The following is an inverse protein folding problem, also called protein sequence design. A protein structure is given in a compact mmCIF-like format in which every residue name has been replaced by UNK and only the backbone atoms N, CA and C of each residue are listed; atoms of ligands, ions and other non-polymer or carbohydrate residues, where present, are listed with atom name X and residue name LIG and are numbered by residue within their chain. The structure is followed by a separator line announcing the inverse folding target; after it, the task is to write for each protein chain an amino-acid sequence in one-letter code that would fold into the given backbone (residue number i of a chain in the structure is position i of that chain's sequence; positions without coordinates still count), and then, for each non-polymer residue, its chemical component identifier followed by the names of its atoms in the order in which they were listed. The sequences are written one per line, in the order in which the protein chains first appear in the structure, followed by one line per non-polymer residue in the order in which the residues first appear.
data_IF_305672901075
#
_entry.id   IF_305672901075
#
_cell.length_a   1.000
_cell.length_b   1.000
_cell.length_c   1.000
_cell.angle_alpha   90.00
_cell.angle_beta   90.00
_cell.angle_gamma   90.00
#
_symmetry.space_group_name_H-M   'P 1'
#
loop_
_entity.id
_entity.type
_entity.pdbx_description
1 polymer ?
#
# COMPACT_ATOMS: atom_id res chain seq x y z
N UNK A 1 10.63 6.60 15.05
CA UNK A 1 10.24 6.32 14.10
C UNK A 1 9.21 7.82 13.97
N UNK A 2 9.77 8.86 13.15
CA UNK A 2 8.96 10.35 12.88
C UNK A 2 7.85 10.00 12.50
N UNK A 3 6.68 10.94 13.07
CA UNK A 3 5.36 10.81 12.71
C UNK A 3 5.62 11.13 11.02
N UNK A 4 6.52 12.04 10.44
CA UNK A 4 6.86 12.84 9.16
C UNK A 4 7.03 11.67 8.31
N UNK A 5 7.74 10.68 8.73
CA UNK A 5 7.68 9.30 8.10
C UNK A 5 7.01 8.33 7.73
N UNK A 6 6.09 8.23 8.46
CA UNK A 6 4.62 7.55 8.79
C UNK A 6 3.71 8.17 7.75
N UNK A 7 3.77 9.78 6.99
CA UNK A 7 3.30 10.61 6.49
C UNK A 7 3.26 10.75 5.26
N UNK A 8 5.15 10.45 5.08
CA UNK A 8 5.99 9.95 3.42
C UNK A 8 5.40 8.42 3.08
N UNK A 9 5.69 7.60 3.51
CA UNK A 9 4.93 6.47 3.58
C UNK A 9 3.62 6.17 2.95
N UNK A 10 2.58 6.88 3.92
CA UNK A 10 1.08 6.67 3.66
C UNK A 10 1.03 7.59 2.25
N UNK A 11 1.77 8.65 2.07
CA UNK A 11 1.33 9.35 0.76
C UNK A 11 1.90 8.75 -0.74
N UNK A 12 2.87 8.07 -0.23
CA UNK A 12 3.47 7.14 -1.50
C UNK A 12 2.54 5.70 -2.00
N UNK A 13 1.95 5.60 -0.80
CA UNK A 13 0.98 4.71 -1.06
C UNK A 13 -0.46 4.45 -1.68
N UNK A 14 -0.92 5.91 -1.47
CA UNK A 14 -2.09 6.84 -1.76
C UNK A 14 -1.97 7.28 -3.56
N UNK A 15 -0.47 7.72 -3.73
CA UNK A 15 -0.09 7.83 -5.16
C UNK A 15 -0.15 6.25 -5.90
N UNK A 16 0.04 5.18 -5.17
CA UNK A 16 0.54 4.07 -5.84
C UNK A 16 -0.65 3.34 -6.47
N UNK A 17 -1.89 3.79 -5.31
CA UNK A 17 -3.30 3.28 -5.52
C UNK A 17 -4.00 4.10 -6.56
N UNK A 18 -4.10 5.35 -6.81
CA UNK A 18 -4.23 6.13 -7.34
C UNK A 18 -3.58 5.97 -9.12
N UNK A 19 -2.34 5.37 -9.09
CA UNK A 19 -1.64 4.91 -10.31
C UNK A 19 -1.84 3.66 -10.86
N UNK A 20 -2.33 2.63 -10.04
CA UNK A 20 -3.35 1.61 -10.13
C UNK A 20 -4.62 1.71 -10.42
N UNK A 21 -5.44 2.13 -9.98
CA UNK A 21 -6.46 2.59 -10.59
C UNK A 21 -6.79 2.79 -11.75
N UNK A 22 -5.96 3.86 -11.98
CA UNK A 22 -5.66 4.63 -13.21
C UNK A 22 -5.69 3.72 -14.67
N UNK A 23 -4.68 2.83 -14.10
CA UNK A 23 -3.86 1.65 -15.29
C UNK A 23 -5.02 0.76 -15.68
N UNK A 24 -5.83 0.24 -14.64
CA UNK A 24 -7.08 -0.81 -14.41
C UNK A 24 -8.23 -1.04 -15.35
N UNK A 25 -8.69 0.89 -15.22
CA UNK A 25 -9.22 1.60 -16.25
C UNK A 25 -9.29 1.38 -17.61
N UNK A 26 -7.89 1.38 -17.84
CA UNK A 26 -7.36 1.90 -19.30
C UNK A 26 -8.16 0.86 -20.64
N UNK A 27 -8.49 1.08 -21.44
CA UNK A 27 -9.45 -0.11 -22.97
C UNK A 27 -8.48 -1.37 -22.76
N UNK A 28 -6.76 -0.68 -22.66
CA UNK A 28 -6.10 -1.90 -23.14
C UNK A 28 -4.55 -1.78 -21.81
N UNK A 29 -5.37 -2.56 -20.74
CA UNK A 29 -4.26 -2.49 -19.70
C UNK A 29 -3.25 -3.21 -19.70
N UNK A 30 -2.07 -2.04 -18.98
CA UNK A 30 -0.37 -2.86 -18.74
C UNK A 30 -0.12 -3.76 -17.80
N UNK A 31 -0.56 -4.42 -18.26
CA UNK A 31 -0.50 -6.08 -16.90
C UNK A 31 0.70 -5.78 -15.98
N UNK A 32 1.86 -5.85 -16.67
CA UNK A 32 3.34 -5.64 -16.19
C UNK A 32 3.36 -4.83 -15.40
N UNK A 33 2.50 -3.51 -15.65
CA UNK A 33 3.32 -1.96 -14.72
C UNK A 33 2.03 -2.48 -13.84
N UNK A 34 0.62 -2.70 -13.85
CA UNK A 34 0.09 -2.89 -12.75
C UNK A 34 0.24 -3.91 -11.64
N UNK A 35 1.03 -5.00 -12.03
CA UNK A 35 1.83 -5.94 -11.20
C UNK A 35 2.94 -5.21 -10.71
N UNK A 36 3.86 -4.30 -11.21
CA UNK A 36 4.91 -3.89 -10.40
C UNK A 36 4.21 -2.55 -9.76
N UNK A 37 3.19 -2.16 -9.80
CA UNK A 37 2.33 -1.12 -9.28
C UNK A 37 2.08 -1.83 -7.77
N UNK A 38 1.14 -2.88 -7.96
CA UNK A 38 0.79 -3.81 -6.49
C UNK A 38 2.01 -4.57 -5.93
N UNK A 39 3.19 -4.73 -6.12
CA UNK A 39 4.32 -4.79 -5.77
C UNK A 39 5.27 -3.75 -4.92
N UNK A 40 5.18 -2.64 -5.39
CA UNK A 40 5.21 -1.73 -4.66
C UNK A 40 4.38 -1.46 -3.50
N UNK A 41 2.84 -1.19 -4.10
CA UNK A 41 1.68 -0.96 -2.60
C UNK A 41 2.36 -1.90 -1.97
N UNK A 42 2.43 -3.01 -2.04
CA UNK A 42 2.48 -4.15 -0.76
C UNK A 42 3.74 -4.21 -0.01
N UNK A 43 4.92 -3.66 -0.66
CA UNK A 43 6.26 -3.38 0.13
C UNK A 43 5.78 -1.91 1.40
N UNK A 44 5.38 -1.18 0.57
CA UNK A 44 4.83 -0.14 1.68
C UNK A 44 3.68 -0.26 3.04
N UNK A 45 3.37 -1.12 2.30
CA UNK A 45 2.26 -1.49 3.83
C UNK A 45 3.13 -2.03 4.60
N UNK A 46 3.69 -3.22 4.20
CA UNK A 46 4.57 -4.14 5.02
C UNK A 46 5.85 -3.17 6.03
N UNK A 47 6.07 -2.53 5.05
CA UNK A 47 7.28 -1.25 5.75
C UNK A 47 6.27 -0.37 7.36
N UNK A 48 4.74 0.07 6.83
CA UNK A 48 3.98 0.72 7.46
C UNK A 48 3.61 -0.04 8.60
N UNK A 49 3.41 -1.52 8.47
CA UNK A 49 3.22 -2.51 9.38
C UNK A 49 4.45 -2.46 10.09
N UNK A 50 5.51 -2.75 9.92
CA UNK A 50 6.91 -3.17 10.51
C UNK A 50 7.21 -1.59 11.43
N UNK A 51 6.93 -0.94 10.42
CA UNK A 51 7.30 1.20 11.94
C UNK A 51 6.06 0.87 13.07
N UNK A 52 4.98 0.81 12.36
CA UNK A 52 3.34 0.25 13.39
C UNK A 52 4.05 -0.58 14.58
N UNK A 53 4.28 -1.94 14.42
CA UNK A 53 5.02 -3.02 15.67
C UNK A 53 6.03 -2.61 16.25
N UNK A 54 6.95 -1.72 15.70
CA UNK A 54 8.05 -1.33 16.28
C UNK A 54 7.62 -0.20 17.18
N UNK A 55 6.81 0.78 16.99
CA UNK A 55 6.04 1.95 17.66
C UNK A 55 5.08 1.56 18.49
N UNK A 56 4.89 0.41 18.77
CA UNK A 56 3.67 0.35 20.11
C UNK A 56 2.22 0.21 19.35
N UNK A 57 1.99 0.87 18.25
CA UNK A 57 0.97 1.23 17.07
C UNK A 57 -0.05 0.09 16.55
N UNK A 58 -0.52 -0.57 17.36
CA UNK A 58 -1.39 -1.77 16.49
C UNK A 58 -1.86 -1.15 15.30
N UNK A 59 -1.50 -2.06 14.00
CA UNK A 59 -1.62 -1.93 12.73
C UNK A 59 -3.46 -1.93 12.74
N UNK A 60 -4.07 -1.12 12.04
CA UNK A 60 -5.77 -1.19 11.61
C UNK A 60 -6.13 -2.26 10.78
N UNK A 61 -5.47 -2.77 9.65
CA UNK A 61 -5.84 -3.99 9.24
C UNK A 61 -5.88 -5.21 9.17
N UNK A 62 -6.23 -5.90 10.13
CA UNK A 62 -6.25 -6.99 10.32
C UNK A 62 -7.69 -7.24 10.68
N UNK A 63 -8.85 -6.76 9.62
CA UNK A 63 -9.95 -7.72 9.36
C UNK A 63 -10.31 -7.49 7.96
N UNK A 64 -9.97 -8.88 7.39
CA UNK A 64 -10.01 -9.41 5.79
C UNK A 64 -9.29 -10.34 6.00
N UNK A 65 -9.55 -11.82 7.05
CA UNK A 65 -9.34 -12.68 6.68
C UNK A 65 -10.31 -13.98 7.75
N UNK A 66 -11.52 -13.29 7.00
CA UNK A 66 -12.69 -14.64 7.03
C UNK A 66 -13.20 -15.06 5.71
N UNK A 67 -13.44 -16.12 5.71
CA UNK A 67 -14.51 -16.87 4.89
C UNK A 67 -14.68 -16.13 2.97
N UNK A 68 -13.89 -17.14 2.33
CA UNK A 68 -14.58 -17.89 1.25
C UNK A 68 -14.23 -18.93 0.35
#
# INVERSE_FOLDING_TARGET
TTPAHIASIREKHTKLEGLLQEEQVRPMPNFSFIQSLKRQKLRLKDQLQSIMRESGRIPFERVQRGAD
#
